data_IF_157407000199
#
_entry.id   IF_157407000199
#
_cell.length_a   1.000
_cell.length_b   1.000
_cell.length_c   1.000
_cell.angle_alpha   90.00
_cell.angle_beta   90.00
_cell.angle_gamma   90.00
#
_symmetry.space_group_name_H-M   'P 1'
#
loop_
_entity.id
_entity.type
_entity.pdbx_description
1 polymer ?
#
# COMPACT_ATOMS: atom_id res chain seq x y z
N UNK A 1 -8.47 -7.66 31.19
CA UNK A 1 -7.65 -9.00 30.26
C UNK A 1 -7.08 -7.63 29.13
N UNK A 2 -5.94 -7.75 29.15
CA UNK A 2 -4.50 -7.01 28.54
C UNK A 2 -5.52 -6.75 26.78
N UNK A 3 -5.35 -6.03 26.08
CA UNK A 3 -5.64 -5.93 25.15
C UNK A 3 -4.62 -5.19 23.44
N UNK A 4 -4.53 -6.24 22.89
CA UNK A 4 -3.30 -5.56 21.81
C UNK A 4 -4.25 -4.60 21.27
N UNK A 5 -3.72 -2.56 21.30
CA UNK A 5 -4.45 -2.08 20.27
C UNK A 5 -3.76 -1.77 18.76
N UNK A 6 -4.35 -1.89 17.79
CA UNK A 6 -3.81 -1.78 16.18
C UNK A 6 -4.55 -0.64 15.90
N UNK A 7 -3.92 0.07 15.14
CA UNK A 7 -4.90 1.11 14.83
C UNK A 7 -4.24 1.17 13.00
N UNK A 8 -5.37 1.65 12.24
CA UNK A 8 -5.24 1.61 10.84
C UNK A 8 -6.06 3.30 10.42
N UNK A 9 -5.04 3.95 9.35
CA UNK A 9 -5.76 4.95 8.94
C UNK A 9 -5.63 4.59 7.24
N UNK A 10 -6.72 4.29 6.71
CA UNK A 10 -7.40 4.11 5.23
C UNK A 10 -8.45 4.69 4.37
N UNK A 11 -8.27 5.09 3.50
CA UNK A 11 -9.71 5.64 2.77
C UNK A 11 -10.61 4.84 3.20
N UNK A 12 -12.11 5.42 3.64
CA UNK A 12 -13.57 4.90 4.15
C UNK A 12 -13.95 5.58 2.54
N UNK A 13 -14.33 6.84 2.96
CA UNK A 13 -14.05 7.64 1.78
C UNK A 13 -13.06 8.14 0.85
N UNK A 14 -13.85 9.09 -0.16
CA UNK A 14 -12.76 9.61 -1.23
C UNK A 14 -12.29 9.20 -2.30
N UNK A 15 -11.72 9.28 -3.38
CA UNK A 15 -11.30 8.58 -4.88
C UNK A 15 -10.45 7.05 -4.34
N UNK A 16 -9.79 6.99 -4.00
CA UNK A 16 -9.20 5.72 -3.40
C UNK A 16 -10.24 4.44 -2.82
N UNK A 17 -11.48 5.02 -2.23
CA UNK A 17 -12.29 4.31 -1.24
C UNK A 17 -12.65 3.30 -1.88
N UNK A 18 -12.76 3.35 -3.27
CA UNK A 18 -13.27 1.85 -3.94
C UNK A 18 -12.42 0.43 -3.56
N UNK A 19 -11.25 1.11 -3.83
CA UNK A 19 -10.11 0.06 -4.08
C UNK A 19 -9.47 -0.54 -2.24
N UNK A 20 -9.56 0.41 -1.77
CA UNK A 20 -9.39 -0.11 0.32
C UNK A 20 -10.29 -0.73 0.39
N UNK A 21 -11.53 -0.76 0.22
CA UNK A 21 -13.03 -1.55 0.25
C UNK A 21 -12.82 -3.07 -0.10
N UNK A 22 -12.16 -3.26 -1.05
CA UNK A 22 -11.97 -4.50 -1.92
C UNK A 22 -10.13 -4.93 -0.81
N UNK A 23 -9.51 -4.31 -0.79
CA UNK A 23 -8.26 -4.88 -0.87
C UNK A 23 -7.54 -4.32 -0.07
N UNK A 24 -7.86 -3.53 1.40
CA UNK A 24 -7.49 -3.46 2.55
C UNK A 24 -8.63 -3.76 3.84
N UNK A 25 -9.41 -3.10 4.01
CA UNK A 25 -10.52 -3.18 5.07
C UNK A 25 -10.54 -4.89 5.47
N UNK A 26 -11.12 -5.50 4.43
CA UNK A 26 -11.77 -6.68 4.43
C UNK A 26 -10.45 -7.42 5.14
N UNK A 27 -9.24 -7.71 4.70
CA UNK A 27 -8.11 -8.24 4.74
C UNK A 27 -7.80 -8.14 6.61
N UNK A 28 -7.74 -7.08 6.72
CA UNK A 28 -7.97 -6.35 8.23
C UNK A 28 -8.40 -6.65 9.04
N UNK A 29 -9.73 -6.75 8.77
CA UNK A 29 -11.25 -6.99 9.77
C UNK A 29 -11.05 -8.77 9.72
N UNK A 30 -11.00 -9.52 8.63
CA UNK A 30 -10.57 -10.60 8.09
C UNK A 30 -9.75 -11.41 9.15
N UNK A 31 -8.87 -10.69 8.99
CA UNK A 31 -7.30 -11.19 10.02
C UNK A 31 -7.70 -11.05 11.64
N UNK A 32 -8.18 -9.91 12.17
CA UNK A 32 -8.65 -9.52 13.35
C UNK A 32 -9.63 -9.96 13.86
N UNK A 33 -10.58 -10.65 13.21
CA UNK A 33 -11.92 -11.55 13.90
C UNK A 33 -11.24 -13.01 13.21
N UNK A 34 -10.48 -13.56 12.76
CA UNK A 34 -9.72 -15.15 12.96
C UNK A 34 -8.83 -14.81 14.46
N UNK A 35 -8.00 -14.23 14.46
CA UNK A 35 -7.24 -13.69 15.63
C UNK A 35 -8.19 -14.15 16.77
N UNK A 36 -8.42 -12.62 16.79
CA UNK A 36 -9.71 -12.95 18.01
C UNK A 36 -10.35 -14.32 18.01
N UNK A 37 -11.54 -14.83 17.43
CA UNK A 37 -11.54 -16.10 17.27
C UNK A 37 -11.20 -17.47 18.05
N UNK A 38 -9.46 -17.26 18.10
CA UNK A 38 -8.92 -18.28 18.50
C UNK A 38 -7.78 -17.89 19.56
N UNK A 39 -8.29 -16.73 20.44
CA UNK A 39 -8.76 -15.95 21.68
C UNK A 39 -7.12 -15.27 21.93
N UNK A 40 -7.17 -14.76 20.68
CA UNK A 40 -5.80 -13.84 20.56
C UNK A 40 -4.50 -13.98 20.03
N UNK A 41 -3.51 -13.28 19.57
CA UNK A 41 -1.98 -13.17 19.92
C UNK A 41 -1.88 -13.97 21.21
N UNK A 42 -0.61 -14.47 21.00
CA UNK A 42 0.30 -14.76 22.29
C UNK A 42 1.43 -14.06 22.25
N UNK A 43 1.72 -13.24 23.39
CA UNK A 43 2.60 -12.27 23.62
C UNK A 43 3.00 -12.57 24.72
N UNK A 44 4.35 -12.79 24.79
CA UNK A 44 5.30 -13.46 25.79
C UNK A 44 4.47 -14.70 26.56
N UNK A 45 4.12 -14.96 27.80
CA UNK A 45 3.06 -15.98 28.25
C UNK A 45 1.39 -15.58 28.39
N UNK A 46 1.21 -14.30 27.59
CA UNK A 46 -0.45 -13.99 27.78
C UNK A 46 -1.49 -14.14 25.91
N UNK A 47 -2.84 -14.39 26.11
CA UNK A 47 -3.13 -14.07 25.48
C UNK A 47 -3.76 -13.08 25.02
N UNK A 48 -4.01 -11.70 24.08
CA UNK A 48 -4.48 -10.86 24.16
C UNK A 48 -4.87 -11.00 22.68
N UNK A 49 -6.25 -10.22 23.00
CA UNK A 49 -7.37 -9.78 21.95
C UNK A 49 -7.09 -8.50 21.46
N UNK A 50 -7.13 -8.85 19.94
CA UNK A 50 -6.83 -7.46 19.60
C UNK A 50 -8.26 -6.46 19.14
N UNK A 51 -7.93 -5.06 19.35
CA UNK A 51 -8.62 -3.68 19.18
C UNK A 51 -8.35 -3.00 18.29
N UNK A 52 -9.23 -3.03 17.40
CA UNK A 52 -8.77 -2.30 16.01
C UNK A 52 -9.06 -0.70 16.06
N UNK A 53 -8.49 -0.40 16.17
CA UNK A 53 -9.06 1.63 16.42
C UNK A 53 -8.49 2.01 14.53
N UNK A 54 -10.07 2.53 14.01
CA UNK A 54 -9.93 2.60 12.44
C UNK A 54 -10.21 4.59 12.50
N UNK A 55 -9.73 5.10 11.63
CA UNK A 55 -9.37 6.32 11.06
C UNK A 55 -9.95 6.51 9.70
N UNK A 56 -10.83 7.55 9.03
CA UNK A 56 -10.93 7.39 7.44
C UNK A 56 -10.22 8.69 7.37
N UNK A 57 -9.36 8.14 6.52
CA UNK A 57 -8.20 9.53 5.90
C UNK A 57 -8.50 10.63 4.71
N UNK A 58 -9.84 10.06 4.26
CA UNK A 58 -10.85 10.75 3.04
C UNK A 58 -10.16 10.30 2.23
N UNK A 59 -8.47 9.63 1.61
CA UNK A 59 -7.56 9.93 0.79
C UNK A 59 -7.14 11.18 0.38
N UNK A 60 -6.73 11.69 1.48
CA UNK A 60 -6.10 12.91 1.62
C UNK A 60 -4.42 12.51 2.43
N UNK A 61 -3.89 13.17 2.54
CA UNK A 61 -2.10 12.88 2.96
C UNK A 61 -2.15 13.25 4.20
N UNK A 62 -2.74 14.80 4.59
CA UNK A 62 -3.07 15.25 5.73
C UNK A 62 -3.70 14.78 6.64
N UNK A 63 -4.80 14.31 6.78
CA UNK A 63 -6.00 13.70 7.18
C UNK A 63 -4.88 12.42 7.80
N UNK A 64 -4.35 11.69 6.57
CA UNK A 64 -3.88 10.28 7.04
C UNK A 64 -2.35 10.68 8.46
N UNK A 65 -1.78 11.71 8.10
CA UNK A 65 -0.73 11.91 9.11
C UNK A 65 -1.37 12.54 10.15
N UNK A 66 -2.43 13.28 10.27
CA UNK A 66 -2.92 13.59 11.76
C UNK A 66 -3.68 12.24 12.35
N UNK A 67 -3.80 11.19 11.54
CA UNK A 67 -4.70 9.84 11.77
C UNK A 67 -3.58 9.17 12.73
N UNK A 68 -2.50 9.32 11.97
CA UNK A 68 -1.39 8.37 12.53
C UNK A 68 -0.88 9.50 14.11
N UNK A 69 -0.64 10.44 14.01
CA UNK A 69 -0.22 11.21 15.25
C UNK A 69 -1.39 10.87 15.98
N UNK A 70 -3.24 10.87 15.73
CA UNK A 70 -3.90 10.78 16.74
C UNK A 70 -3.94 9.28 17.41
N UNK A 71 -3.86 8.18 16.65
CA UNK A 71 -3.24 6.59 16.94
C UNK A 71 -2.24 6.56 17.23
N UNK A 72 -1.14 7.20 17.35
CA UNK A 72 0.43 7.45 18.82
C UNK A 72 0.03 7.79 19.86
N UNK A 73 -0.34 8.94 19.62
CA UNK A 73 -0.53 10.02 20.98
C UNK A 73 -1.61 10.11 21.87
N UNK A 74 -2.95 10.10 21.41
CA UNK A 74 -4.23 9.81 21.70
C UNK A 74 -4.74 8.38 22.43
N UNK A 75 -5.01 7.46 21.25
CA UNK A 75 -5.30 5.96 21.64
C UNK A 75 -4.20 5.32 22.04
N UNK A 76 -2.54 5.41 21.66
CA UNK A 76 -1.94 4.73 22.34
C UNK A 76 -1.42 2.99 21.82
N UNK A 77 -1.82 3.29 20.50
CA UNK A 77 -2.40 2.26 20.02
C UNK A 77 -0.62 1.24 20.09
N UNK A 78 -0.58 0.01 19.93
CA UNK A 78 0.79 -0.66 19.64
C UNK A 78 1.38 -1.11 18.74
N UNK A 79 0.18 -0.82 17.51
CA UNK A 79 0.97 -0.55 16.29
C UNK A 79 0.19 -0.39 15.30
N UNK A 80 0.81 -0.13 14.00
CA UNK A 80 0.12 0.61 12.99
C UNK A 80 -0.31 -0.40 11.94
N UNK A 81 -1.25 -0.77 11.16
CA UNK A 81 -1.52 -1.25 9.86
C UNK A 81 -1.46 0.18 8.98
N UNK A 82 -0.13 0.27 8.23
CA UNK A 82 0.17 0.90 7.24
C UNK A 82 -0.93 1.62 6.26
N UNK A 83 -1.50 2.75 6.01
CA UNK A 83 -2.30 3.21 5.40
C UNK A 83 -2.16 2.91 3.66
N UNK A 84 -3.55 2.93 3.09
CA UNK A 84 -3.36 2.61 1.55
C UNK A 84 -3.06 3.91 0.47
N UNK A 85 -2.51 3.00 -0.40
CA UNK A 85 -1.56 3.68 -1.59
C UNK A 85 -0.11 4.06 -1.37
N UNK A 86 0.31 4.28 -2.21
CA UNK A 86 1.71 4.82 -2.92
C UNK A 86 1.95 6.31 -2.14
N UNK A 87 1.26 7.13 -2.49
CA UNK A 87 1.32 8.63 -2.00
C UNK A 87 0.58 8.67 -0.41
N UNK A 88 0.03 7.77 0.52
CA UNK A 88 0.02 8.24 1.46
C UNK A 88 0.95 7.53 2.26
N UNK A 89 1.45 6.54 1.54
CA UNK A 89 2.31 5.15 2.34
C UNK A 89 3.61 6.46 2.51
N UNK A 90 4.25 6.91 1.43
CA UNK A 90 5.37 7.88 1.49
C UNK A 90 4.87 9.02 2.55
N UNK A 91 3.60 9.83 2.62
CA UNK A 91 3.42 11.07 3.23
C UNK A 91 3.55 10.45 4.38
N UNK A 92 2.69 9.43 4.96
CA UNK A 92 2.91 9.20 6.62
C UNK A 92 4.35 8.55 6.88
N UNK A 93 5.48 8.05 6.75
CA UNK A 93 6.29 7.36 6.52
C UNK A 93 7.36 8.31 8.00
N UNK A 94 7.50 9.38 7.75
CA UNK A 94 8.01 10.45 8.83
C UNK A 94 6.96 10.06 9.91
N UNK A 95 6.11 10.42 10.04
CA UNK A 95 5.41 10.33 11.27
C UNK A 95 5.43 9.24 12.40
N UNK A 96 5.14 7.88 11.23
CA UNK A 96 5.11 6.76 11.52
C UNK A 96 6.61 6.02 12.63
N UNK A 97 7.81 6.69 11.48
CA UNK A 97 9.04 6.49 11.87
C UNK A 97 9.57 7.33 12.93
N UNK A 98 8.66 8.66 13.07
CA UNK A 98 9.45 9.01 14.24
C UNK A 98 8.37 8.76 15.96
N UNK A 99 7.60 7.96 15.42
CA UNK A 99 6.35 7.31 16.83
C UNK A 99 7.12 5.97 16.82
N UNK A 100 7.97 5.58 16.12
CA UNK A 100 8.90 4.63 16.25
C UNK A 100 8.49 3.29 15.52
N UNK A 101 7.17 3.49 15.33
CA UNK A 101 6.24 2.08 14.59
C UNK A 101 7.13 1.70 13.77
N UNK A 102 6.81 -0.16 13.50
CA UNK A 102 7.31 -0.70 11.96
C UNK A 102 6.06 -0.04 10.77
N UNK A 103 6.72 0.59 9.61
CA UNK A 103 5.96 0.96 8.26
C UNK A 103 6.19 -0.56 7.78
N UNK A 104 5.28 -0.88 7.64
CA UNK A 104 5.32 -2.50 6.65
C UNK A 104 3.88 -2.15 5.45
N UNK A 105 4.85 -1.30 4.33
CA UNK A 105 3.44 -1.39 3.51
C UNK A 105 3.32 -2.40 2.27
N UNK A 106 2.13 -2.57 2.22
CA UNK A 106 1.67 -3.64 1.80
C UNK A 106 0.71 -3.20 0.37
N UNK A 107 0.30 -2.17 -0.08
CA UNK A 107 0.06 -1.04 -0.50
C UNK A 107 0.45 -0.23 -1.93
N UNK A 108 1.82 -0.40 -1.70
CA UNK A 108 2.66 0.88 -2.20
C UNK A 108 3.75 0.16 -3.25
N UNK A 109 3.76 0.72 -4.13
CA UNK A 109 5.11 0.34 -5.18
C UNK A 109 5.66 1.60 -5.96
N UNK A 110 6.59 1.76 -5.63
CA UNK A 110 7.43 2.88 -5.90
C UNK A 110 9.26 2.56 -6.29
N UNK A 111 9.09 3.06 -7.15
CA UNK A 111 11.18 2.90 -7.19
C UNK A 111 11.79 3.97 -6.12
N UNK A 112 11.26 4.73 -5.66
CA UNK A 112 12.17 5.42 -4.26
C UNK A 112 12.51 4.66 -3.41
N UNK A 113 12.01 2.98 -3.32
CA UNK A 113 12.51 2.24 -2.44
C UNK A 113 13.85 2.26 -1.31
N UNK A 114 14.23 2.46 -2.65
CA UNK A 114 16.09 2.63 -1.77
C UNK A 114 16.58 4.19 -1.20
N UNK A 115 15.93 4.87 -1.01
CA UNK A 115 16.04 5.91 -0.71
C UNK A 115 15.38 6.00 0.48
N UNK A 116 14.11 5.77 0.26
CA UNK A 116 13.22 5.53 1.71
C UNK A 116 13.48 4.46 2.47
N UNK A 117 14.01 3.44 2.51
CA UNK A 117 15.16 2.85 3.38
C UNK A 117 16.06 3.16 4.10
N UNK A 118 16.89 4.05 2.97
CA UNK A 118 17.84 4.80 3.99
C UNK A 118 17.13 5.58 4.96
N UNK A 119 16.39 6.58 4.82
CA UNK A 119 16.02 7.73 5.08
C UNK A 119 15.31 7.14 6.45
N UNK A 120 14.21 5.94 6.16
CA UNK A 120 13.65 5.30 7.63
C UNK A 120 13.70 3.73 8.01
N UNK A 121 14.68 3.85 8.39
CA UNK A 121 15.19 2.28 8.88
C UNK A 121 14.22 1.20 9.47
N UNK A 122 12.98 1.62 9.46
CA UNK A 122 11.89 0.60 9.90
C UNK A 122 10.78 0.72 8.93
N UNK A 123 11.43 1.26 7.70
CA UNK A 123 10.34 1.18 6.70
C UNK A 123 10.56 0.41 6.21
N UNK A 124 9.45 -0.92 4.92
CA UNK A 124 9.70 -1.98 4.85
C UNK A 124 8.55 -1.99 3.43
N UNK A 125 8.96 -2.00 2.32
CA UNK A 125 8.60 -2.20 0.65
C UNK A 125 7.91 -2.81 0.28
N UNK A 126 6.46 -3.57 0.73
CA UNK A 126 6.56 -4.97 0.25
C UNK A 126 5.82 -5.11 -1.23
N UNK A 127 5.43 -4.75 -1.93
CA UNK A 127 4.49 -4.77 -3.48
C UNK A 127 5.81 -4.34 -4.33
N UNK A 128 6.95 -3.96 -4.00
CA UNK A 128 8.11 -3.90 -5.10
C UNK A 128 8.15 -2.82 -5.58
N UNK A 129 8.57 -2.60 -6.77
CA UNK A 129 9.04 -1.09 -7.69
C UNK A 129 7.97 -1.16 -8.53
N UNK A 130 7.87 0.07 -9.35
CA UNK A 130 6.65 0.26 -10.12
C UNK A 130 7.25 0.00 -12.02
N UNK A 131 8.84 -0.22 -11.33
CA UNK A 131 9.47 -0.72 -12.68
C UNK A 131 9.58 -2.51 -12.90
N UNK A 132 9.60 -2.79 -11.45
CA UNK A 132 8.86 -4.24 -11.41
C UNK A 132 7.79 -5.02 -12.03
N UNK A 133 6.73 -4.05 -11.86
CA UNK A 133 5.72 -4.05 -11.91
C UNK A 133 4.96 -4.18 -13.34
N UNK A 134 5.83 -3.17 -14.03
CA UNK A 134 5.37 -2.41 -15.52
C UNK A 134 6.38 -3.49 -16.31
N UNK A 135 7.47 -3.83 -16.05
CA UNK A 135 8.49 -5.37 -16.49
C UNK A 135 7.46 -6.54 -16.12
N UNK A 136 7.17 -7.06 -15.35
CA UNK A 136 5.73 -8.20 -15.44
C UNK A 136 5.14 -8.04 -16.47
N UNK A 137 4.21 -6.84 -16.23
CA UNK A 137 3.28 -6.49 -17.21
C UNK A 137 3.37 -6.70 -18.49
N UNK A 138 4.47 -5.83 -18.98
CA UNK A 138 5.02 -6.22 -20.65
C UNK A 138 5.87 -7.54 -21.04
N UNK A 139 6.52 -8.16 -20.21
CA UNK A 139 6.80 -9.45 -20.82
C UNK A 139 5.05 -10.61 -20.67
N UNK A 140 4.40 -10.39 -19.73
CA UNK A 140 3.09 -11.03 -20.14
C UNK A 140 2.67 -10.37 -21.63
N UNK A 141 2.44 -8.94 -21.99
CA UNK A 141 1.83 -8.72 -23.35
C UNK A 141 2.60 -9.42 -24.27
N UNK A 142 4.04 -9.77 -24.04
CA UNK A 142 5.23 -10.27 -25.09
C UNK A 142 4.63 -11.40 -25.51
N UNK A 143 4.66 -11.95 -24.44
CA UNK A 143 3.85 -13.40 -24.66
C UNK A 143 2.87 -13.76 -25.71
N UNK A 144 1.57 -13.08 -24.69
CA UNK A 144 0.28 -12.79 -25.95
C UNK A 144 0.63 -12.41 -27.31
N UNK A 145 1.41 -11.54 -27.84
CA UNK A 145 1.68 -11.17 -29.00
C UNK A 145 2.46 -12.55 -29.87
N UNK A 146 3.56 -13.07 -29.22
CA UNK A 146 4.56 -14.03 -29.81
C UNK A 146 3.30 -15.15 -29.74
N UNK A 147 2.06 -15.27 -29.17
CA UNK A 147 1.47 -16.66 -29.80
C UNK A 147 0.08 -15.97 -30.62
N UNK A 148 -0.04 -14.94 -31.05
CA UNK A 148 -0.49 -13.99 -31.86
C UNK A 148 -2.32 -14.25 -31.05
N UNK A 149 -1.81 -13.67 -29.57
CA UNK A 149 -3.50 -13.33 -28.78
C UNK A 149 -3.70 -12.01 -28.91
N UNK A 150 -2.78 -11.48 -29.39
CA UNK A 150 -2.69 -9.76 -29.51
C UNK A 150 -2.19 -8.99 -30.58
N UNK A 151 -2.35 -7.92 -31.34
CA UNK A 151 -1.46 -7.15 -31.94
C UNK A 151 -0.38 -6.49 -31.07
N UNK A 152 0.04 -5.19 -31.48
CA UNK A 152 0.90 -5.12 -31.26
C UNK A 152 1.02 -2.87 -30.56
N UNK A 153 -0.53 -3.09 -30.96
CA UNK A 153 -1.07 -1.48 -30.43
C UNK A 153 -1.08 -1.96 -28.75
N UNK A 154 -0.82 -0.63 -28.29
CA UNK A 154 -1.63 -1.10 -26.78
C UNK A 154 -1.83 0.79 -26.42
N UNK A 155 -3.12 0.87 -25.28
CA UNK A 155 -3.10 1.92 -25.32
C UNK A 155 -2.95 2.11 -23.59
N UNK A 156 -2.82 2.96 -23.03
CA UNK A 156 -2.07 3.19 -21.46
C UNK A 156 -3.74 4.05 -21.09
N UNK A 157 -4.23 3.62 -19.96
CA UNK A 157 -4.71 4.06 -19.07
C UNK A 157 -4.54 4.13 -17.56
N UNK A 158 -3.95 5.30 -17.22
CA UNK A 158 -3.46 5.06 -15.65
C UNK A 158 -4.85 6.32 -14.62
N UNK A 159 -4.29 6.40 -13.45
CA UNK A 159 -4.72 7.38 -12.21
C UNK A 159 -3.77 8.09 -12.27
N UNK A 160 -4.10 9.27 -11.72
CA UNK A 160 -2.52 10.42 -11.90
C UNK A 160 -2.22 10.78 -10.21
N UNK A 161 -2.18 9.77 -9.96
CA UNK A 161 -1.56 10.21 -8.60
C UNK A 161 -0.17 9.33 -8.37
N UNK A 162 0.74 9.76 -7.36
CA UNK A 162 1.95 8.96 -7.14
C UNK A 162 1.95 7.55 -7.77
N UNK A 163 1.21 6.42 -7.56
CA UNK A 163 1.22 5.28 -8.12
C UNK A 163 1.33 4.97 -9.47
N UNK A 164 0.17 5.69 -10.34
CA UNK A 164 -0.21 5.99 -11.54
C UNK A 164 0.74 6.37 -12.26
N UNK A 165 1.51 7.50 -11.77
CA UNK A 165 2.30 8.35 -12.63
C UNK A 165 3.85 7.59 -12.26
N UNK A 166 3.88 6.46 -11.16
CA UNK A 166 5.31 5.87 -11.86
C UNK A 166 5.44 5.13 -12.25
N UNK A 167 4.34 4.14 -12.61
CA UNK A 167 3.97 3.17 -13.03
C UNK A 167 4.44 3.46 -14.90
N UNK A 168 2.97 4.34 -14.98
CA UNK A 168 3.12 5.17 -16.37
C UNK A 168 4.47 5.45 -17.06
N UNK A 169 5.03 6.31 -16.07
CA UNK A 169 6.81 6.30 -16.32
C UNK A 169 7.65 4.96 -16.83
N UNK A 170 7.45 3.88 -15.76
CA UNK A 170 7.75 2.33 -16.11
C UNK A 170 7.57 1.93 -17.29
N UNK A 171 6.31 2.47 -17.17
CA UNK A 171 5.81 1.41 -18.66
C UNK A 171 6.37 2.15 -20.24
N UNK A 172 5.88 2.95 -20.02
CA UNK A 172 6.08 3.67 -21.22
C UNK A 172 7.36 2.97 -22.13
N UNK A 173 8.61 3.24 -22.07
CA UNK A 173 9.83 2.79 -22.00
C UNK A 173 9.92 1.33 -22.60
N UNK A 174 9.15 0.42 -21.50
CA UNK A 174 8.94 -0.72 -21.36
C UNK A 174 8.71 -1.85 -22.56
N UNK A 175 7.24 -0.61 -23.14
CA UNK A 175 6.59 -1.04 -24.06
C UNK A 175 7.39 -0.64 -25.38
N UNK A 176 7.25 0.08 -25.24
CA UNK A 176 8.33 0.82 -26.75
C UNK A 176 9.92 -0.26 -27.06
N UNK A 177 10.57 -0.07 -25.96
CA UNK A 177 11.69 -1.24 -26.43
C UNK A 177 11.23 -2.42 -26.89
N UNK A 178 9.93 -2.84 -26.11
CA UNK A 178 9.61 -4.01 -26.34
C UNK A 178 8.71 -4.51 -27.57
N UNK A 179 8.86 -3.49 -29.01
CA UNK A 179 8.20 -3.04 -29.97
C UNK A 179 7.12 -3.03 -29.61
N UNK A 180 6.04 -2.58 -28.84
CA UNK A 180 4.79 -2.06 -29.21
C UNK A 180 4.46 -0.78 -29.50
N UNK A 181 3.51 -0.56 -30.03
CA UNK A 181 3.15 1.01 -30.58
C UNK A 181 1.97 1.46 -29.36
N UNK A 182 2.67 2.56 -28.59
CA UNK A 182 1.57 3.28 -27.74
C UNK A 182 0.67 4.34 -28.52
N UNK A 183 -0.48 3.97 -28.71
CA UNK A 183 -1.60 4.09 -29.60
C UNK A 183 -2.48 5.43 -28.86
N UNK A 184 -2.78 5.53 -27.48
CA UNK A 184 -3.52 6.44 -26.47
C UNK A 184 -2.48 6.15 -25.23
N UNK A 185 -2.50 7.99 -24.47
CA UNK A 185 -1.62 8.18 -23.00
C UNK A 185 -2.60 9.02 -22.76
#
# INVERSE_FOLDING_TARGET
EEVLKIGASAPKTGPLAGGAAVTHWPNVKMWVDEVNARGGLKIGETQQKIELVEYDDQTNPENAIQNIQRLATVDKVDFIVTPYSTGINVATAPMIAQHGYPHITTSAATDGVEEFAKRWNNSFWMLGTATQLAKGAVETLVRLRDKGDIGNKVALVNVTDAFGMELLGAAKPALTDAGFELVYE
#
